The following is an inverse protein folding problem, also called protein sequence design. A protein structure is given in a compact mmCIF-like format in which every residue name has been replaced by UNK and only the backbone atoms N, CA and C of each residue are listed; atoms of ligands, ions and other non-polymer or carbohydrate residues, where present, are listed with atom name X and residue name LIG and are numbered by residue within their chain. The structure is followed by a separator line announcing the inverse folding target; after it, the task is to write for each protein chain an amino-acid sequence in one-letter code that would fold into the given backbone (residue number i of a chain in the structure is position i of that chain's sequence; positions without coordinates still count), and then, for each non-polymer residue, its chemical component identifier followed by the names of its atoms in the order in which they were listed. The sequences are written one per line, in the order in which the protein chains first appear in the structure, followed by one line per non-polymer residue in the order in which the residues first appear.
data_IF_756779999763
#
_entry.id   IF_756779999763
#
_cell.length_a   1.000
_cell.length_b   1.000
_cell.length_c   1.000
_cell.angle_alpha   90.00
_cell.angle_beta   90.00
_cell.angle_gamma   90.00
#
_symmetry.space_group_name_H-M   'P 1'
#
loop_
_entity.id
_entity.type
_entity.pdbx_description
1 polymer ?
#
# COMPACT_ATOMS: atom_id res chain seq x y z
N UNK A 1 22.62 7.36 4.90
CA UNK A 1 21.33 7.97 4.28
C UNK A 1 20.89 7.18 3.53
N UNK A 2 20.87 6.40 2.80
CA UNK A 2 19.92 5.47 1.70
C UNK A 2 19.46 4.25 2.57
N UNK A 3 19.74 3.65 3.29
CA UNK A 3 19.19 2.51 4.02
C UNK A 3 18.29 3.14 4.74
N UNK A 4 18.08 4.36 5.44
CA UNK A 4 17.24 5.32 6.14
C UNK A 4 15.93 5.66 5.32
N UNK A 5 16.42 6.33 4.10
CA UNK A 5 14.98 6.68 3.22
C UNK A 5 14.52 5.05 2.58
N UNK A 6 15.17 4.18 2.56
CA UNK A 6 14.39 2.71 2.61
C UNK A 6 13.52 2.54 3.42
N UNK A 7 14.02 3.03 4.98
CA UNK A 7 13.22 2.43 5.65
C UNK A 7 11.56 3.56 5.89
N UNK A 8 12.10 4.68 5.44
CA UNK A 8 11.25 5.46 5.73
C UNK A 8 9.91 5.98 4.43
N UNK A 9 10.40 5.45 3.11
CA UNK A 9 9.48 5.00 2.59
C UNK A 9 8.66 4.20 2.49
N UNK A 10 9.51 2.77 2.95
CA UNK A 10 8.75 2.14 3.52
C UNK A 10 7.72 2.12 4.18
N UNK A 11 7.56 2.19 5.73
CA UNK A 11 6.82 2.97 6.39
C UNK A 11 5.67 4.08 5.66
N UNK A 12 6.11 4.64 4.89
CA UNK A 12 4.79 5.51 4.29
C UNK A 12 3.92 4.56 3.36
N UNK A 13 5.00 3.60 2.96
CA UNK A 13 3.53 2.76 1.84
C UNK A 13 2.44 2.04 3.01
N UNK A 14 3.36 1.77 4.10
CA UNK A 14 2.73 1.15 5.27
C UNK A 14 1.74 1.82 5.65
N UNK A 15 1.81 3.27 5.77
CA UNK A 15 0.93 4.12 6.24
C UNK A 15 -0.22 4.66 5.49
N UNK A 16 0.04 4.67 4.32
CA UNK A 16 -0.73 4.68 2.98
C UNK A 16 -2.00 3.60 2.60
N UNK A 17 -1.33 2.32 3.22
CA UNK A 17 -2.38 1.13 2.83
C UNK A 17 -2.86 0.94 3.89
N UNK A 18 -2.72 1.56 5.47
CA UNK A 18 -3.43 1.95 6.28
C UNK A 18 -4.91 2.92 6.07
N UNK A 19 -4.26 3.63 6.51
CA UNK A 19 -4.95 5.25 5.86
C UNK A 19 -6.25 4.94 4.99
N UNK A 20 -5.46 4.83 3.47
CA UNK A 20 -6.56 4.83 2.02
C UNK A 20 -6.77 3.18 1.77
N UNK A 21 -5.69 2.30 1.82
CA UNK A 21 -6.35 0.92 1.73
C UNK A 21 -7.06 -0.15 2.92
N UNK A 22 -7.12 0.06 3.69
CA UNK A 22 -7.56 -0.43 4.83
C UNK A 22 -9.39 0.61 4.74
N UNK A 23 -9.19 1.34 4.46
CA UNK A 23 -10.26 2.71 4.78
C UNK A 23 -11.25 2.26 3.63
N UNK A 24 -10.74 2.22 2.31
CA UNK A 24 -11.14 1.46 1.07
C UNK A 24 -11.80 0.02 1.22
N UNK A 25 -11.00 -0.91 1.75
CA UNK A 25 -11.54 -2.05 1.64
C UNK A 25 -12.61 -2.33 2.86
N UNK A 26 -12.60 -1.52 3.99
CA UNK A 26 -13.95 -1.69 4.94
C UNK A 26 -15.49 -1.00 4.18
N UNK A 27 -14.99 -0.29 3.46
CA UNK A 27 -15.99 0.68 2.55
C UNK A 27 -16.43 -0.75 1.51
N UNK A 28 -15.81 -0.89 1.02
CA UNK A 28 -16.01 -2.48 -0.47
C UNK A 28 -16.84 -3.62 0.28
N UNK A 29 -16.36 -3.34 1.58
CA UNK A 29 -17.04 -4.52 2.27
C UNK A 29 -18.29 -3.89 2.92
N UNK A 30 -18.94 -2.89 2.19
CA UNK A 30 -20.09 -2.57 3.12
C UNK A 30 -20.08 -1.82 4.21
N UNK A 31 -19.31 -1.49 4.59
CA UNK A 31 -19.03 -0.80 6.07
C UNK A 31 -19.01 0.93 5.81
N UNK A 32 -20.11 1.65 5.95
CA UNK A 32 -20.22 3.13 5.59
C UNK A 32 -19.23 3.84 6.25
N UNK A 33 -19.37 3.53 8.22
CA UNK A 33 -18.45 4.48 9.23
C UNK A 33 -17.45 3.30 9.67
N UNK A 34 -16.49 4.53 9.59
CA UNK A 34 -15.39 3.27 10.37
C UNK A 34 -15.80 3.39 12.49
N UNK A 35 -15.24 1.85 13.01
CA UNK A 35 -15.73 1.95 14.26
C UNK A 35 -14.98 2.94 14.57
N UNK A 36 -14.50 2.49 15.85
CA UNK A 36 -14.10 3.27 17.62
C UNK A 36 -12.53 3.44 16.98
N UNK A 37 -12.62 2.04 17.24
CA UNK A 37 -10.61 2.05 16.98
C UNK A 37 -10.27 1.85 15.81
N UNK A 38 -11.09 1.80 14.75
CA UNK A 38 -10.98 2.29 13.41
C UNK A 38 -10.45 3.84 13.02
N UNK A 39 -11.56 4.26 13.32
CA UNK A 39 -11.22 5.62 13.71
C UNK A 39 -10.05 6.17 14.46
N UNK A 40 -10.02 5.59 15.64
CA UNK A 40 -8.37 6.09 15.99
C UNK A 40 -7.42 5.71 15.59
N UNK A 41 -7.40 4.63 14.76
CA UNK A 41 -6.12 3.86 13.68
C UNK A 41 -5.79 4.86 13.04
N UNK A 42 -6.93 5.14 12.16
CA UNK A 42 -6.75 5.80 10.62
C UNK A 42 -6.37 7.62 11.34
N UNK A 43 -6.66 7.96 11.84
CA UNK A 43 -6.51 9.12 12.75
C UNK A 43 -5.13 9.41 13.11
N UNK A 44 -4.72 8.92 13.55
CA UNK A 44 -3.33 8.37 13.87
C UNK A 44 -2.31 7.98 12.61
N UNK A 45 -2.78 6.93 12.48
CA UNK A 45 -2.37 7.26 10.51
C UNK A 45 -1.72 8.29 9.78
N UNK A 46 -3.04 9.35 9.65
CA UNK A 46 -2.72 10.34 9.30
C UNK A 46 -1.87 11.63 9.63
N UNK A 47 -1.72 11.37 11.24
CA UNK A 47 -1.20 12.40 11.72
C UNK A 47 0.72 11.26 11.40
N UNK A 48 1.04 10.17 11.62
CA UNK A 48 2.08 9.68 11.42
C UNK A 48 2.32 9.81 10.13
N UNK A 49 1.70 9.81 8.80
CA UNK A 49 2.05 9.98 7.56
C UNK A 49 2.36 11.21 7.33
N UNK A 50 1.78 12.39 8.03
CA UNK A 50 2.22 13.86 7.83
C UNK A 50 3.82 13.95 8.35
N UNK A 51 4.02 13.36 9.06
CA UNK A 51 5.65 13.61 9.81
C UNK A 51 6.05 12.89 8.70
N UNK A 52 5.56 11.67 8.07
CA UNK A 52 6.61 10.69 7.44
C UNK A 52 7.10 11.29 5.99
N UNK A 53 5.77 11.86 5.51
CA UNK A 53 6.05 13.02 4.46
C UNK A 53 6.86 13.99 4.19
N UNK A 54 6.96 14.66 5.85
CA UNK A 54 8.01 15.58 5.92
C UNK A 54 9.18 15.42 5.76
N UNK A 55 9.26 14.15 6.93
CA UNK A 55 10.87 13.23 6.93
C UNK A 55 11.33 12.91 5.71
N UNK A 56 10.84 12.04 5.39
CA UNK A 56 11.14 11.60 3.76
C UNK A 56 11.60 12.96 2.54
N UNK A 57 10.73 14.21 2.27
CA UNK A 57 11.14 15.14 1.68
C UNK A 57 12.03 16.00 2.40
N UNK A 58 12.94 16.06 3.85
CA UNK A 58 13.62 16.37 4.38
C UNK A 58 14.83 15.65 4.01
N UNK A 59 14.89 14.15 4.27
CA UNK A 59 15.57 13.46 3.51
C UNK A 59 16.37 13.63 1.86
N UNK A 60 15.05 13.62 1.31
CA UNK A 60 15.07 13.88 -0.14
C UNK A 60 16.61 15.22 -0.54
N UNK A 61 16.05 16.34 0.29
CA UNK A 61 16.70 17.35 0.34
C UNK A 61 18.23 17.54 0.50
N UNK A 62 18.50 16.86 1.94
CA UNK A 62 19.54 16.88 2.31
C UNK A 62 20.37 16.06 1.62
N UNK A 63 20.03 14.94 0.84
CA UNK A 63 20.68 13.89 -0.31
C UNK A 63 21.06 14.26 -1.45
N UNK A 64 20.23 15.56 -1.75
CA UNK A 64 20.40 16.35 -3.39
C UNK A 64 21.39 17.58 -2.79
N UNK A 65 21.22 17.71 -1.49
CA UNK A 65 22.26 19.26 -1.18
C UNK A 65 23.46 18.31 -0.76
N UNK A 66 23.64 17.29 -0.75
CA UNK A 66 24.90 16.46 -0.11
C UNK A 66 25.23 16.62 1.23
N UNK A 67 24.46 16.89 2.29
CA UNK A 67 24.52 17.51 2.92
C UNK A 67 23.70 16.54 4.44
N UNK A 68 23.69 17.40 5.77
CA UNK A 68 22.14 16.71 6.42
C UNK A 68 21.15 17.15 6.63
N UNK A 69 20.34 16.50 7.20
CA UNK A 69 18.71 17.43 7.57
C UNK A 69 19.15 18.71 8.39
N UNK A 70 19.84 18.54 9.71
CA UNK A 70 20.30 19.20 10.39
C UNK A 70 20.73 21.27 9.95
N UNK A 71 21.48 20.54 8.84
CA UNK A 71 22.32 21.87 7.59
C UNK A 71 21.29 22.27 6.79
N UNK A 72 19.75 22.07 6.61
CA UNK A 72 18.99 22.58 5.27
C UNK A 72 18.42 23.96 5.97
N UNK A 73 18.74 24.51 4.99
CA UNK A 73 18.37 26.32 5.53
C UNK A 73 16.69 26.38 5.15
N UNK A 74 16.19 27.12 5.27
CA UNK A 74 14.79 27.94 5.04
C UNK A 74 14.59 28.07 3.86
N UNK A 75 15.26 28.70 3.29
CA UNK A 75 15.58 29.19 1.96
C UNK A 75 15.25 28.44 0.52
N UNK A 76 16.57 27.00 1.31
CA UNK A 76 16.52 26.00 -0.43
C UNK A 76 15.16 24.89 0.19
N UNK A 77 14.64 24.86 1.43
CA UNK A 77 13.30 24.39 1.60
C UNK A 77 12.39 24.56 0.77
N UNK A 78 12.14 26.03 0.94
CA UNK A 78 10.76 27.25 0.85
C UNK A 78 11.14 26.63 -0.98
N UNK A 79 12.43 27.00 -1.44
CA UNK A 79 12.46 27.01 -3.08
C UNK A 79 12.19 25.38 -3.88
N UNK A 80 12.73 24.73 -2.79
CA UNK A 80 12.03 23.22 -3.27
C UNK A 80 10.76 22.80 -3.32
N UNK A 81 10.38 23.23 -2.40
CA UNK A 81 8.99 23.06 -1.99
C UNK A 81 7.76 23.70 -3.31
N UNK A 82 8.18 24.65 -3.62
CA UNK A 82 7.39 25.76 -4.62
C UNK A 82 7.75 25.72 -6.02
N UNK A 83 8.83 25.05 -6.08
CA UNK A 83 9.70 25.01 -7.89
C UNK A 83 9.96 24.06 -7.99
N UNK A 84 9.46 22.70 -7.68
CA UNK A 84 9.64 21.69 -7.85
C UNK A 84 8.07 20.53 -7.87
N UNK A 85 8.55 19.65 -8.83
CA UNK A 85 6.94 18.89 -9.00
C UNK A 85 6.51 18.15 -7.92
N UNK A 86 8.33 17.62 -6.72
CA UNK A 86 8.33 16.66 -5.84
C UNK A 86 7.31 17.85 -4.68
N UNK A 87 8.15 18.62 -4.58
CA UNK A 87 7.30 19.76 -3.54
C UNK A 87 5.87 19.82 -3.69
N UNK A 88 5.43 20.29 -4.85
CA UNK A 88 4.25 20.22 -5.09
C UNK A 88 3.41 18.96 -4.47
N UNK A 89 4.00 17.86 -4.94
CA UNK A 89 3.15 16.59 -4.66
C UNK A 89 3.36 16.05 -2.96
N UNK A 90 4.34 16.60 -2.18
CA UNK A 90 4.46 16.51 -0.83
C UNK A 90 3.57 17.59 -0.08
N UNK A 91 3.22 18.61 -0.56
CA UNK A 91 2.48 19.80 -0.46
C UNK A 91 1.07 19.16 -0.03
N UNK A 92 0.63 18.51 -1.50
CA UNK A 92 -0.93 18.12 -1.75
C UNK A 92 -1.63 17.06 -0.99
N UNK A 93 -0.24 16.02 -0.71
CA UNK A 93 -0.22 14.87 -0.06
C UNK A 93 -0.59 15.29 1.19
N UNK A 94 0.64 15.93 2.07
CA UNK A 94 0.06 16.39 3.38
C UNK A 94 -1.21 17.09 3.71
N UNK A 95 -2.07 18.11 2.52
CA UNK A 95 -3.38 18.35 2.44
C UNK A 95 -3.79 17.53 2.46
N UNK A 96 -4.38 16.76 1.41
CA UNK A 96 -5.12 15.51 1.86
C UNK A 96 -5.00 15.08 2.89
N UNK A 97 -4.08 14.49 3.88
CA UNK A 97 -4.40 13.59 4.86
C UNK A 97 -4.35 14.48 6.16
N UNK A 98 -4.19 15.93 5.86
CA UNK A 98 -4.74 16.84 6.95
C UNK A 98 -6.29 17.04 6.60
N UNK A 99 -7.13 17.52 6.10
CA UNK A 99 -8.53 17.29 5.02
C UNK A 99 -8.93 15.87 6.30
N UNK A 100 -8.56 14.57 5.43
CA UNK A 100 -8.39 13.37 6.03
C UNK A 100 -8.40 13.38 7.90
N UNK A 101 -7.66 13.57 8.10
CA UNK A 101 -7.48 14.06 9.65
C UNK A 101 -8.72 14.73 10.09
N UNK A 102 -8.55 15.97 9.10
CA UNK A 102 -10.10 17.27 9.67
C UNK A 102 -11.34 16.31 9.83
N UNK A 103 -11.62 15.47 8.93
CA UNK A 103 -13.09 14.76 8.71
C UNK A 103 -13.14 13.60 10.12
N UNK A 104 -11.81 13.17 10.02
CA UNK A 104 -12.14 12.05 11.46
C UNK A 104 -12.20 12.75 13.07
N UNK A 105 -11.71 14.03 13.46
CA UNK A 105 -11.89 14.77 14.25
C UNK A 105 -13.25 15.56 14.29
N UNK A 106 -13.91 15.61 13.25
CA UNK A 106 -15.10 16.73 12.95
C UNK A 106 -16.17 15.94 13.36
N UNK A 107 -16.07 14.75 12.42
CA UNK A 107 -17.06 13.70 12.51
C UNK A 107 -16.75 12.40 12.72
N UNK A 108 -17.00 12.39 14.38
CA UNK A 108 -16.42 11.40 15.22
C UNK A 108 -17.15 10.39 15.79
N UNK A 109 -18.54 10.56 15.75
CA UNK A 109 -19.15 9.27 15.77
C UNK A 109 -20.27 8.71 14.46
N UNK A 110 -19.55 9.66 13.10
CA UNK A 110 -19.96 8.89 11.92
C UNK A 110 -18.76 9.03 11.22
N UNK A 111 -18.12 8.99 11.67
CA UNK A 111 -16.40 9.36 10.11
C UNK A 111 -16.91 8.36 9.38
N UNK A 112 -17.23 8.88 8.00
CA UNK A 112 -17.75 8.67 6.82
C UNK A 112 -16.37 7.84 6.12
N UNK A 113 -16.01 6.66 6.02
CA UNK A 113 -14.96 5.95 4.96
C UNK A 113 -14.96 5.84 4.16
N UNK A 114 -15.38 6.17 2.94
CA UNK A 114 -15.41 6.93 1.60
C UNK A 114 -14.62 8.04 1.94
N UNK A 115 -15.30 9.28 2.52
CA UNK A 115 -14.24 10.01 2.08
C UNK A 115 -12.54 10.46 2.34
N UNK A 116 -12.56 9.02 3.57
CA UNK A 116 -11.03 9.13 4.40
C UNK A 116 -10.09 7.82 2.83
N UNK A 117 -11.47 7.19 2.20
CA UNK A 117 -10.37 6.60 1.22
C UNK A 117 -10.15 7.18 0.47
N UNK A 118 -11.39 8.57 -0.26
CA UNK A 118 -11.06 9.45 -1.43
C UNK A 118 -9.92 10.27 -1.11
N UNK A 119 -9.63 10.62 0.51
CA UNK A 119 -8.95 11.55 0.60
C UNK A 119 -6.89 11.11 0.88
N UNK A 120 -7.23 9.46 1.63
CA UNK A 120 -6.01 8.78 1.48
C UNK A 120 -5.70 8.88 -0.29
N UNK A 121 -6.73 7.75 -0.95
CA UNK A 121 -6.08 7.99 -2.42
C UNK A 121 -5.56 8.68 -3.29
N UNK A 122 -6.28 10.15 -2.91
CA UNK A 122 -5.10 11.24 -3.52
C UNK A 122 -3.87 11.43 -3.14
N UNK A 123 -3.82 11.42 -1.23
CA UNK A 123 -2.87 10.98 -1.02
C UNK A 123 -1.33 9.92 -1.50
N UNK A 124 -2.03 8.98 -2.14
CA UNK A 124 -1.74 7.95 -2.40
C UNK A 124 -0.94 8.26 -4.13
N UNK A 125 -1.65 8.82 -4.81
CA UNK A 125 -1.62 9.46 -6.14
C UNK A 125 -0.55 10.49 -6.38
N UNK A 126 -0.67 11.37 -4.85
CA UNK A 126 0.87 12.09 -5.24
C UNK A 126 1.96 11.62 -5.18
N UNK A 127 2.05 10.07 -4.77
CA UNK A 127 3.34 9.16 -5.10
C UNK A 127 3.73 9.11 -6.24
N UNK A 128 2.84 8.92 -7.14
CA UNK A 128 2.89 9.00 -8.84
C UNK A 128 3.82 9.95 -9.08
N UNK A 129 4.14 11.10 -8.77
CA UNK A 129 4.62 12.14 -9.10
C UNK A 129 6.04 12.21 -8.94
N UNK A 130 6.59 11.23 -7.88
CA UNK A 130 7.82 11.42 -8.19
C UNK A 130 8.44 10.22 -8.92
N UNK A 131 7.47 9.52 -9.87
CA UNK A 131 8.38 8.57 -10.80
C UNK A 131 8.85 8.88 -12.03
N UNK A 132 9.24 8.21 -12.99
CA UNK A 132 9.76 8.34 -14.30
C UNK A 132 8.84 8.59 -15.42
N UNK A 133 7.18 8.80 -15.17
CA UNK A 133 6.65 8.83 -15.91
C UNK A 133 6.04 10.06 -15.41
N UNK A 134 6.42 11.20 -14.86
CA UNK A 134 5.98 12.53 -14.22
C UNK A 134 6.74 13.34 -15.09
N UNK A 135 8.27 12.82 -15.43
CA UNK A 135 9.67 13.28 -15.88
C UNK A 135 9.56 13.17 -17.64
N UNK A 136 8.32 12.71 -18.20
CA UNK A 136 8.30 13.02 -19.40
C UNK A 136 6.95 13.47 -19.79
N UNK A 137 6.87 14.24 -21.11
CA UNK A 137 5.90 15.07 -22.11
C UNK A 137 5.21 14.27 -22.71
N UNK A 138 3.92 14.59 -22.78
CA UNK A 138 2.88 13.87 -24.07
C UNK A 138 1.92 13.34 -23.30
N UNK A 139 0.77 12.70 -24.29
CA UNK A 139 -0.77 11.95 -23.75
C UNK A 139 0.31 10.72 -23.12
N UNK A 140 0.99 9.52 -23.69
CA UNK A 140 1.59 8.66 -23.73
C UNK A 140 2.30 8.66 -22.01
N UNK A 141 2.65 9.73 -21.57
CA UNK A 141 3.01 9.90 -19.86
C UNK A 141 1.88 10.18 -19.04
N UNK A 142 1.28 10.71 -19.53
CA UNK A 142 -0.38 10.74 -18.43
C UNK A 142 -1.24 9.28 -18.58
N UNK A 143 -1.13 8.30 -19.86
CA UNK A 143 -1.50 7.29 -19.61
C UNK A 143 -0.89 6.10 -18.60
N UNK A 144 0.20 6.56 -18.72
CA UNK A 144 1.72 5.83 -17.64
C UNK A 144 1.36 6.14 -16.14
N UNK A 145 1.38 7.64 -16.32
CA UNK A 145 0.75 8.12 -14.73
C UNK A 145 -0.01 7.39 -14.65
N UNK A 146 -1.22 7.44 -15.09
CA UNK A 146 -2.38 6.98 -14.70
C UNK A 146 -2.69 5.23 -13.86
N UNK A 147 -1.49 4.73 -15.16
CA UNK A 147 -1.34 3.39 -15.12
C UNK A 147 -0.36 3.16 -13.55
N UNK A 148 0.70 4.10 -12.78
CA UNK A 148 1.25 4.20 -11.66
C UNK A 148 0.41 4.15 -10.63
N UNK A 149 -0.53 5.22 -10.95
CA UNK A 149 -1.34 5.72 -9.61
C UNK A 149 -2.62 4.17 -9.35
N UNK A 150 -2.98 3.51 -10.54
CA UNK A 150 -3.70 1.97 -10.54
C UNK A 150 -3.22 1.19 -9.64
N UNK A 151 -1.61 0.87 -10.25
CA UNK A 151 -0.85 0.30 -10.15
C UNK A 151 -0.74 0.22 -7.98
N UNK A 152 -0.32 1.50 -7.95
CA UNK A 152 -0.50 1.99 -6.67
C UNK A 152 -1.67 2.19 -5.73
N UNK A 153 -2.77 2.44 -6.09
CA UNK A 153 -4.11 2.43 -5.47
C UNK A 153 -3.98 0.73 -5.46
N UNK A 154 -4.14 -0.19 -6.40
CA UNK A 154 -4.44 -1.67 -6.49
C UNK A 154 -3.47 -2.70 -5.46
N UNK A 155 -1.85 -2.05 -5.01
CA UNK A 155 -1.57 -2.39 -3.98
C UNK A 155 -1.54 -2.24 -2.94
N UNK A 156 -1.70 -0.80 -2.85
CA UNK A 156 -1.84 -0.32 -1.03
C UNK A 156 -3.63 -0.62 -0.51
N UNK A 157 -4.46 -0.79 -1.42
CA UNK A 157 -6.11 -1.14 -0.98
C UNK A 157 -5.64 -2.82 -0.91
N UNK A 158 -5.20 -3.77 -1.72
CA UNK A 158 -4.60 -4.74 -1.18
C UNK A 158 -4.02 -5.14 0.39
N UNK A 159 -3.15 -4.50 0.75
CA UNK A 159 -2.32 -4.34 1.63
C UNK A 159 -2.99 -3.77 2.98
N UNK A 160 -3.87 -2.39 2.51
CA UNK A 160 -5.39 -2.47 3.69
C UNK A 160 -5.91 -3.46 4.01
N UNK A 161 -6.52 -4.06 2.89
CA UNK A 161 -7.34 -5.69 3.09
C UNK A 161 -6.50 -6.36 3.80
N UNK A 162 -5.25 -7.09 3.43
CA UNK A 162 -4.22 -7.95 4.87
C UNK A 162 -4.37 -7.47 5.72
N UNK A 163 -4.15 -6.06 6.08
CA UNK A 163 -3.50 -5.12 7.53
C UNK A 163 -5.58 -5.65 8.17
N UNK A 164 -6.40 -5.29 7.57
CA UNK A 164 -7.83 -5.55 7.83
C UNK A 164 -8.50 -7.01 8.26
N UNK A 165 -7.70 -8.33 7.62
CA UNK A 165 -8.22 -9.28 7.72
C UNK A 165 -7.55 -10.10 8.72
N UNK A 166 -6.10 -9.29 8.91
CA UNK A 166 -5.32 -10.03 10.04
C UNK A 166 -5.83 -9.83 11.15
N UNK A 167 -6.08 -8.12 11.61
CA UNK A 167 -6.89 -7.63 12.71
C UNK A 167 -7.77 -8.49 12.90
N UNK A 168 -8.86 -8.92 11.80
CA UNK A 168 -10.31 -9.42 12.22
C UNK A 168 -10.17 -11.06 12.58
N UNK A 169 -9.24 -11.48 11.96
CA UNK A 169 -9.03 -12.96 11.88
C UNK A 169 -8.19 -13.41 13.41
N UNK A 170 -7.10 -12.45 14.19
CA UNK A 170 -6.94 -12.70 15.03
C UNK A 170 -8.35 -11.80 16.35
N UNK A 171 -8.52 -11.30 16.00
CA UNK A 171 -9.83 -10.58 17.11
C UNK A 171 -10.87 -11.91 17.06
N UNK A 172 -10.94 -12.48 16.32
CA UNK A 172 -12.62 -13.67 16.28
C UNK A 172 -12.09 -14.65 17.11
N UNK A 173 -13.03 -15.25 17.63
CA UNK A 173 -12.91 -16.37 18.63
C UNK A 173 -13.20 -17.73 17.83
N UNK A 174 -13.00 -18.78 18.15
CA UNK A 174 -13.64 -19.94 17.11
C UNK A 174 -14.62 -19.88 17.97
N UNK A 175 -14.48 -19.57 19.06
CA UNK A 175 -16.22 -20.50 19.59
C UNK A 175 -17.65 -19.33 18.84
N UNK A 176 -17.50 -18.15 18.94
CA UNK A 176 -17.91 -17.03 18.75
C UNK A 176 -18.40 -17.18 16.69
N UNK A 177 -19.59 -18.03 16.96
CA UNK A 177 -19.94 -18.47 15.31
C UNK A 177 -20.75 -17.67 14.83
N UNK A 178 -21.19 -16.30 15.45
CA UNK A 178 -21.59 -14.89 14.57
C UNK A 178 -20.63 -14.44 14.22
N UNK A 179 -18.92 -14.17 15.16
CA UNK A 179 -18.36 -13.26 14.47
C UNK A 179 -17.44 -14.24 13.14
N UNK A 180 -17.50 -15.77 13.40
CA UNK A 180 -16.72 -16.65 12.29
C UNK A 180 -17.95 -16.72 10.86
N UNK A 181 -19.16 -16.28 10.92
CA UNK A 181 -19.84 -16.34 10.13
C UNK A 181 -19.96 -14.71 9.19
N UNK A 182 -19.32 -13.89 9.87
CA UNK A 182 -19.24 -12.27 9.16
C UNK A 182 -17.81 -12.34 8.83
N UNK A 183 -16.94 -13.29 9.26
CA UNK A 183 -15.75 -13.24 8.77
C UNK A 183 -15.67 -14.13 7.29
N UNK A 184 -16.41 -15.30 7.41
CA UNK A 184 -16.65 -15.75 6.15
C UNK A 184 -17.14 -14.93 4.83
N UNK A 185 -18.32 -14.49 5.11
CA UNK A 185 -18.72 -13.59 4.58
C UNK A 185 -18.31 -12.16 3.97
N UNK A 186 -17.49 -11.22 4.70
CA UNK A 186 -16.01 -10.66 4.77
C UNK A 186 -15.35 -10.74 3.44
N UNK A 187 -14.12 -12.35 3.67
CA UNK A 187 -13.42 -12.51 3.20
C UNK A 187 -14.32 -13.27 2.24
N UNK A 188 -15.14 -13.86 1.71
CA UNK A 188 -15.89 -14.19 0.53
C UNK A 188 -16.09 -12.58 -0.37
N UNK A 189 -16.60 -11.84 0.07
CA UNK A 189 -17.03 -10.77 -0.44
C UNK A 189 -15.99 -10.08 -1.13
N UNK A 190 -14.53 -9.96 -0.30
CA UNK A 190 -13.54 -9.84 -1.15
C UNK A 190 -12.85 -10.38 -2.01
N UNK A 191 -13.23 -11.71 -2.82
CA UNK A 191 -12.74 -12.50 -3.70
C UNK A 191 -13.09 -11.94 -5.21
N UNK A 192 -14.05 -10.92 -5.25
CA UNK A 192 -14.30 -10.15 -6.57
C UNK A 192 -13.08 -9.46 -6.20
N UNK A 193 -12.87 -8.50 -5.37
CA UNK A 193 -12.19 -7.12 -5.21
C UNK A 193 -10.75 -7.97 -5.27
N UNK A 194 -10.56 -8.67 -4.90
CA UNK A 194 -9.08 -9.54 -4.69
C UNK A 194 -8.94 -9.62 -6.53
N UNK A 195 -9.92 -10.37 -7.32
CA UNK A 195 -9.35 -10.36 -7.98
C UNK A 195 -9.18 -9.07 -9.58
N UNK A 196 -9.84 -8.06 -9.15
CA UNK A 196 -9.99 -7.01 -9.66
C UNK A 196 -8.40 -6.24 -9.66
N UNK A 197 -8.21 -6.42 -8.22
CA UNK A 197 -7.08 -5.46 -7.80
C UNK A 197 -5.69 -6.52 -8.69
N UNK A 198 -5.89 -7.97 -8.28
CA UNK A 198 -5.01 -8.53 -9.13
C UNK A 198 -4.51 -8.54 -10.49
N UNK A 199 -5.49 -7.96 -11.21
CA UNK A 199 -5.68 -7.92 -12.93
C UNK A 199 -5.31 -6.76 -12.86
N UNK A 200 -5.63 -5.39 -12.31
CA UNK A 200 -4.80 -4.05 -12.07
C UNK A 200 -3.52 -4.11 -11.71
N UNK A 201 -2.60 -4.95 -10.64
CA UNK A 201 -1.49 -5.00 -10.80
C UNK A 201 -0.69 -5.79 -11.90
N UNK A 202 -1.18 -6.35 -12.56
CA UNK A 202 -0.64 -7.55 -13.55
C UNK A 202 -0.35 -6.97 -14.64
N UNK A 203 -1.69 -6.02 -14.76
CA UNK A 203 -1.57 -5.47 -16.28
C UNK A 203 -0.79 -3.62 -15.97
N UNK A 204 -0.73 -2.95 -15.12
CA UNK A 204 0.08 -2.38 -14.52
C UNK A 204 1.60 -2.28 -14.71
N UNK A 205 1.70 -3.34 -13.50
CA UNK A 205 3.07 -4.40 -13.87
C UNK A 205 3.16 -4.18 -15.05
N UNK A 206 3.20 -5.08 -15.51
CA UNK A 206 3.85 -5.56 -17.55
C UNK A 206 3.87 -4.16 -18.07
N UNK A 207 3.03 -3.17 -17.99
CA UNK A 207 3.39 -2.03 -19.05
C UNK A 207 4.83 -1.36 -18.14
N UNK A 208 4.50 -0.76 -17.16
CA UNK A 208 5.83 -0.77 -15.97
C UNK A 208 6.81 -1.50 -16.40
N UNK A 209 7.01 -2.67 -16.68
CA UNK A 209 8.25 -3.52 -17.52
C UNK A 209 8.55 -2.97 -18.55
N UNK A 210 7.92 -3.14 -19.66
CA UNK A 210 7.81 -2.72 -20.81
C UNK A 210 8.39 -1.43 -21.09
N UNK A 211 8.31 -0.23 -20.23
CA UNK A 211 8.78 0.95 -19.82
C UNK A 211 10.34 0.78 -19.47
N UNK A 212 10.50 0.02 -18.48
CA UNK A 212 11.65 0.28 -17.85
C UNK A 212 12.83 -0.55 -18.55
N UNK A 213 12.37 -1.64 -19.53
CA UNK A 213 13.60 -2.30 -20.15
C UNK A 213 12.31 -3.11 -21.58
N UNK A 214 13.26 -2.88 -22.97
CA UNK A 214 12.38 -4.12 -23.61
C UNK A 214 12.65 -5.03 -23.77
N UNK A 215 11.61 -6.36 -24.42
CA UNK A 215 11.95 -7.84 -24.25
C UNK A 215 13.15 -8.02 -24.30
N UNK A 216 14.13 -7.38 -25.32
CA UNK A 216 15.44 -8.25 -25.77
C UNK A 216 16.29 -8.01 -24.67
N UNK A 217 16.20 -6.90 -23.24
CA UNK A 217 17.05 -6.64 -22.55
C UNK A 217 16.57 -7.03 -21.15
N UNK A 218 15.79 -7.66 -21.13
CA UNK A 218 15.00 -8.33 -19.69
C UNK A 218 16.05 -9.17 -19.18
N UNK A 219 17.10 -10.15 -19.98
CA UNK A 219 18.26 -10.77 -19.20
C UNK A 219 19.27 -9.77 -18.14
N UNK A 220 19.64 -8.49 -19.52
CA UNK A 220 20.32 -7.91 -18.64
C UNK A 220 20.06 -7.26 -17.53
N UNK A 221 18.66 -6.29 -17.60
CA UNK A 221 17.97 -5.90 -16.30
C UNK A 221 18.05 -7.15 -15.07
N UNK A 222 17.85 -8.52 -15.21
CA UNK A 222 18.16 -9.53 -14.56
C UNK A 222 18.84 -9.46 -13.44
N UNK A 223 20.09 -9.23 -14.05
CA UNK A 223 21.15 -9.77 -13.71
C UNK A 223 21.83 -7.99 -12.45
N UNK A 224 21.00 -7.28 -12.70
CA UNK A 224 21.20 -5.47 -12.04
C UNK A 224 20.85 -5.85 -10.65
N UNK A 225 21.19 -5.36 -9.55
CA UNK A 225 20.46 -5.23 -8.35
C UNK A 225 19.09 -4.88 -7.98
N UNK A 226 18.84 -3.41 -9.38
CA UNK A 226 17.10 -3.14 -9.41
C UNK A 226 16.61 -4.41 -9.96
N UNK A 227 16.93 -5.74 -11.22
CA UNK A 227 16.38 -6.67 -11.57
C UNK A 227 16.47 -7.44 -10.21
N UNK A 228 17.23 -8.15 -10.00
CA UNK A 228 16.97 -9.34 -8.74
C UNK A 228 16.16 -8.55 -7.45
N UNK A 229 15.52 -7.58 -7.39
CA UNK A 229 14.79 -7.11 -6.68
C UNK A 229 13.19 -7.08 -7.06
N UNK A 230 13.42 -6.80 -8.54
CA UNK A 230 11.99 -7.26 -8.95
C UNK A 230 11.63 -8.49 -9.26
N UNK A 231 12.58 -9.45 -9.53
CA UNK A 231 12.22 -10.57 -9.85
C UNK A 231 11.77 -11.35 -8.02
N UNK A 232 12.68 -11.08 -6.80
CA UNK A 232 11.73 -11.19 -5.63
C UNK A 232 10.86 -10.43 -5.25
N UNK A 233 10.42 -9.53 -5.58
CA UNK A 233 9.08 -9.10 -5.64
C UNK A 233 7.76 -9.66 -6.25
N UNK A 234 8.51 -10.48 -7.79
CA UNK A 234 7.54 -11.21 -8.52
C UNK A 234 7.38 -12.46 -7.72
N UNK A 235 8.33 -12.80 -7.25
CA UNK A 235 8.15 -14.64 -6.28
C UNK A 235 7.71 -14.22 -5.34
N UNK A 236 7.95 -13.24 -4.25
CA UNK A 236 6.79 -13.12 -3.29
C UNK A 236 5.60 -12.95 -3.62
N UNK A 237 5.20 -11.98 -4.79
CA UNK A 237 3.34 -11.86 -4.81
C UNK A 237 3.08 -13.15 -5.71
N UNK A 238 4.22 -13.77 -6.10
CA UNK A 238 3.32 -15.33 -6.93
C UNK A 238 2.86 -16.12 -5.27
N UNK A 239 3.81 -16.31 -4.83
CA UNK A 239 3.19 -16.99 -3.51
C UNK A 239 2.15 -16.59 -2.84
N UNK A 240 2.28 -15.21 -2.39
CA UNK A 240 0.90 -14.59 -2.30
C UNK A 240 -0.58 -14.63 -2.75
N UNK A 241 -0.30 -14.73 -3.97
CA UNK A 241 -1.15 -14.89 -4.66
C UNK A 241 -2.02 -16.44 -4.80
N UNK A 242 -1.10 -17.50 -4.45
CA UNK A 242 -0.77 -18.92 -4.43
C UNK A 242 -1.72 -19.00 -3.19
N UNK A 243 -1.32 -18.36 -1.97
CA UNK A 243 -1.83 -18.41 -0.35
C UNK A 243 -3.71 -17.89 -0.51
N UNK A 244 -3.29 -16.63 -1.40
CA UNK A 244 -4.96 -16.08 -1.39
C UNK A 244 -5.47 -16.88 -2.31
N UNK A 245 -5.47 -17.37 -3.12
CA UNK A 245 -5.86 -18.45 -3.61
C UNK A 245 -6.38 -20.00 -2.75
N UNK A 246 -6.01 -20.12 -2.49
CA UNK A 246 -5.78 -21.07 -1.29
C UNK A 246 -6.70 -20.79 0.06
N UNK A 247 -6.71 -19.46 0.31
CA UNK A 247 -7.52 -18.62 1.24
C UNK A 247 -8.94 -19.05 0.86
N UNK A 248 -9.27 -18.57 -0.51
CA UNK A 248 -10.56 -18.51 -1.65
C UNK A 248 -11.09 -19.99 -1.68
N UNK A 249 -10.32 -20.77 -2.57
CA UNK A 249 -10.79 -21.94 -2.20
C UNK A 249 -11.14 -23.31 -1.33
N UNK A 250 -10.41 -23.05 -0.21
CA UNK A 250 -10.09 -24.26 0.84
C UNK A 250 -10.57 -23.56 2.03
N UNK A 251 -9.70 -22.38 2.58
CA UNK A 251 -9.47 -22.30 3.56
C UNK A 251 -10.88 -21.39 4.51
N UNK A 252 -11.78 -20.66 3.49
CA UNK A 252 -13.02 -19.71 3.50
C UNK A 252 -13.77 -20.75 3.45
N UNK A 253 -14.00 -21.84 2.27
CA UNK A 253 -15.25 -22.54 2.39
C UNK A 253 -14.82 -23.85 4.02
N UNK A 254 -13.93 -24.08 4.11
CA UNK A 254 -13.51 -24.68 5.48
C UNK A 254 -13.94 -24.21 6.81
N UNK A 255 -14.07 -22.66 6.76
CA UNK A 255 -14.17 -22.57 7.84
C UNK A 255 -15.65 -22.24 7.95
N UNK A 256 -16.37 -21.70 6.98
CA UNK A 256 -17.94 -21.56 6.92
C UNK A 256 -18.48 -23.24 6.83
N UNK A 257 -18.33 -24.06 6.72
CA UNK A 257 -18.88 -25.72 6.78
C UNK A 257 -18.34 -25.97 7.98
N UNK A 258 -17.45 -25.77 9.40
CA UNK A 258 -16.93 -26.32 10.09
C UNK A 258 -18.19 -25.54 11.14
N UNK A 259 -18.62 -27.21 12.01
CA UNK A 259 -20.08 -27.56 12.43
C UNK A 259 -19.68 -27.72 13.91
N UNK A 260 -18.73 -28.65 14.27
CA UNK A 260 -18.05 -28.69 15.27
C UNK A 260 -16.88 -28.11 15.81
N UNK A 261 -16.81 -27.99 17.30
CA UNK A 261 -15.94 -27.09 17.77
C UNK A 261 -14.53 -27.01 17.55
N UNK A 262 -14.17 -28.19 17.10
CA UNK A 262 -12.34 -28.76 16.95
C UNK A 262 -12.27 -28.47 15.50
N UNK A 263 -13.15 -28.78 14.69
CA UNK A 263 -13.25 -28.21 13.06
C UNK A 263 -13.19 -26.72 13.12
N UNK A 264 -13.99 -25.84 13.97
CA UNK A 264 -14.13 -24.41 13.92
C UNK A 264 -12.49 -23.90 14.33
N UNK A 265 -11.85 -24.55 15.65
CA UNK A 265 -10.31 -24.49 16.12
C UNK A 265 -9.40 -24.26 14.82
N UNK A 266 -9.69 -25.50 14.17
CA UNK A 266 -8.41 -25.66 13.09
C UNK A 266 -8.35 -25.05 11.97
N UNK A 267 -9.85 -24.70 11.67
CA UNK A 267 -10.24 -23.62 9.94
C UNK A 267 -9.63 -22.31 10.59
N UNK A 268 -9.94 -22.15 11.92
CA UNK A 268 -9.61 -20.55 12.04
C UNK A 268 -7.93 -20.53 12.02
N UNK A 269 -7.57 -21.45 12.99
CA UNK A 269 -5.95 -21.50 13.34
C UNK A 269 -5.09 -21.45 12.02
N UNK A 270 -5.57 -22.40 10.70
CA UNK A 270 -5.22 -22.20 9.58
C UNK A 270 -5.02 -20.72 8.74
N UNK A 271 -6.31 -20.38 8.87
CA UNK A 271 -6.80 -19.01 8.42
C UNK A 271 -5.74 -17.74 8.88
N UNK A 272 -5.57 -17.79 10.20
CA UNK A 272 -4.67 -17.09 10.65
C UNK A 272 -3.37 -16.94 10.28
N UNK A 273 -3.01 -18.24 9.93
CA UNK A 273 -1.22 -18.60 9.39
C UNK A 273 -1.39 -18.14 8.14
N UNK A 274 -2.38 -18.52 7.27
CA UNK A 274 -2.17 -18.26 6.12
C UNK A 274 -1.85 -16.85 5.82
N UNK A 275 -3.03 -15.72 6.03
CA UNK A 275 -2.95 -14.40 6.09
C UNK A 275 -1.89 -13.50 6.84
N UNK A 276 -1.46 -14.13 8.02
CA UNK A 276 -0.43 -13.72 9.05
C UNK A 276 0.90 -13.81 7.47
N UNK A 277 0.96 -15.23 7.07
CA UNK A 277 2.09 -15.63 6.08
C UNK A 277 1.58 -14.42 4.67
N UNK A 278 0.34 -14.27 3.98
CA UNK A 278 0.43 -13.67 3.06
C UNK A 278 0.86 -11.64 3.88
N UNK A 279 0.86 -11.22 4.60
CA UNK A 279 0.83 -10.27 5.33
C UNK A 279 2.29 -9.62 5.02
N UNK A 280 2.94 -11.17 5.65
CA UNK A 280 4.63 -10.80 5.41
C UNK A 280 5.46 -10.66 4.28
N UNK A 281 4.73 -11.30 3.52
CA UNK A 281 5.03 -11.39 2.10
C UNK A 281 4.40 -10.42 1.35
N UNK A 282 3.49 -9.19 1.85
CA UNK A 282 3.19 -8.27 1.38
C UNK A 282 4.20 -7.27 2.01
N UNK A 283 4.53 -7.37 3.30
CA UNK A 283 5.51 -6.52 3.82
C UNK A 283 7.01 -6.43 2.88
N UNK A 284 7.38 -7.65 2.25
CA UNK A 284 8.56 -8.23 1.96
C UNK A 284 8.28 -7.45 0.54
N UNK A 285 7.14 -7.45 0.09
CA UNK A 285 7.01 -6.73 -1.62
C UNK A 285 6.99 -5.29 -0.96
N UNK A 286 6.71 -4.77 -0.16
CA UNK A 286 6.68 -3.13 -0.09
C UNK A 286 8.16 -2.58 0.06
N UNK A 287 9.11 -3.72 0.90
CA UNK A 287 10.03 -3.33 1.13
C UNK A 287 11.19 -3.91 -0.27
N UNK A 288 10.55 -4.39 -0.94
CA UNK A 288 11.17 -4.48 -2.40
C UNK A 288 11.43 -3.39 -3.13
N UNK A 289 9.74 -2.73 -2.97
CA UNK A 289 9.32 -1.35 -3.93
C UNK A 289 10.20 -0.39 -3.07
N UNK A 290 10.31 -0.22 -1.77
CA UNK A 290 11.07 0.90 -0.97
C UNK A 290 12.31 0.65 -1.63
N UNK A 291 13.34 -0.09 -1.78
CA UNK A 291 14.46 -0.42 -1.86
C UNK A 291 15.06 -0.09 -3.20
N UNK A 292 13.90 -0.71 -4.39
CA UNK A 292 13.96 -0.92 -5.67
C UNK A 292 14.02 1.19 -6.31
N UNK A 293 13.36 1.79 -5.38
CA UNK A 293 13.18 3.35 -5.37
C UNK A 293 14.27 4.18 -4.78
N UNK A 294 15.17 3.87 -4.48
CA UNK A 294 16.64 4.03 -4.04
C UNK A 294 17.43 3.94 -4.92
N UNK A 295 17.16 3.25 -6.14
CA UNK A 295 18.45 2.84 -7.09
C UNK A 295 18.27 3.01 -8.67
N UNK A 296 19.07 3.12 -9.09
CA UNK A 296 18.94 3.40 -10.91
C UNK A 296 18.50 1.52 -11.69
N UNK A 297 17.40 2.02 -12.23
CA UNK A 297 17.16 0.80 -12.97
C UNK A 297 18.25 0.21 -13.90
N UNK A 298 19.05 0.90 -14.38
CA UNK A 298 20.06 0.39 -15.21
C UNK A 298 21.63 0.23 -15.00
N UNK A 299 21.51 0.28 -13.29
CA UNK A 299 22.85 0.09 -12.57
C UNK A 299 23.80 1.56 -12.77
N UNK A 300 23.53 2.60 -13.51
CA UNK A 300 24.29 3.47 -13.64
C UNK A 300 24.52 3.98 -11.85
N UNK A 301 26.07 4.39 -11.63
CA UNK A 301 26.75 4.35 -9.99
C UNK A 301 26.68 5.86 -9.96
#
# INVERSE_FOLDING_TARGET
MGETLVWLRWLQFMDLGLVFGAALTARLLGQRVASPWGRRVLGLGCVLGLALGAGEFAFILARMAASTVADLDTEMVSTMLTDTALGWAAIARGLFLTLALGVILWRRRNTPLLAVAVLGGLATACLAWGGHAAASMGFASLVRLGGDMAHLWAGLTWLGALLLFTALVWSSGADDRTALARLGRQLGGFALIGTVLVGVLVLSGFDNLLFLAPPGQWGVMAATPYGRLLLTKLGLFGAMFLLAGHNRFHLVPALERAIDPRARHRALAALRRSVTLETLLALGVIWCIAAAGTMDPMGAA
#
